data_IF_617562155727
#
_entry.id   IF_617562155727
#
_cell.length_a   1.000
_cell.length_b   1.000
_cell.length_c   1.000
_cell.angle_alpha   90.00
_cell.angle_beta   90.00
_cell.angle_gamma   90.00
#
_symmetry.space_group_name_H-M   'P 1'
#
loop_
_entity.id
_entity.type
_entity.pdbx_description
1 polymer ?
#
# COMPACT_ATOMS: atom_id res chain seq x y z
N UNK A 1 11.57 40.03 -12.95
CA UNK A 1 10.19 39.54 -12.59
C UNK A 1 9.50 37.62 -12.98
N UNK A 2 9.97 37.46 -12.49
CA UNK A 2 9.89 35.49 -11.98
C UNK A 2 7.87 35.05 -12.16
N UNK A 3 7.31 35.21 -13.74
CA UNK A 3 6.11 34.36 -13.29
C UNK A 3 5.60 33.35 -12.49
N UNK A 4 5.28 33.29 -11.34
CA UNK A 4 5.13 32.09 -10.34
C UNK A 4 3.58 31.74 -11.28
N UNK A 5 3.34 30.26 -11.98
CA UNK A 5 2.89 29.34 -11.92
C UNK A 5 1.46 29.07 -10.98
N UNK A 6 0.67 29.86 -10.72
CA UNK A 6 -0.46 29.24 -9.91
C UNK A 6 -0.94 27.99 -10.03
N UNK A 7 -0.11 26.62 -9.31
CA UNK A 7 -0.71 25.52 -9.04
C UNK A 7 -1.94 25.59 -9.07
N UNK A 8 -3.03 25.55 -10.13
CA UNK A 8 -4.18 25.07 -9.82
C UNK A 8 -4.77 24.03 -8.44
N UNK A 9 -5.05 24.40 -7.48
CA UNK A 9 -6.00 23.70 -6.39
C UNK A 9 -7.28 23.29 -6.44
N UNK A 10 -7.11 22.19 -7.65
CA UNK A 10 -8.38 21.45 -7.65
C UNK A 10 -8.84 21.46 -6.57
N UNK A 11 -9.97 22.22 -5.62
CA UNK A 11 -10.55 21.62 -4.60
C UNK A 11 -11.18 20.03 -4.13
N UNK A 12 -10.27 19.30 -3.55
CA UNK A 12 -11.53 17.53 -3.39
C UNK A 12 -12.55 17.93 -3.01
N UNK A 13 -13.38 17.94 -4.02
CA UNK A 13 -14.53 17.12 -3.93
C UNK A 13 -14.90 16.33 -2.42
N UNK A 14 -15.16 16.84 -1.64
CA UNK A 14 -15.77 15.38 -0.72
C UNK A 14 -17.29 15.37 -0.41
N UNK A 15 -16.97 13.90 -1.09
CA UNK A 15 -18.69 13.88 -0.72
C UNK A 15 -19.04 13.10 0.57
N UNK A 16 -19.98 13.65 1.05
CA UNK A 16 -20.49 12.84 2.57
C UNK A 16 -20.85 11.66 2.85
N UNK A 17 -20.14 10.55 3.02
CA UNK A 17 -20.41 9.26 3.45
C UNK A 17 -19.19 7.97 2.57
N UNK A 18 -18.10 9.14 2.13
CA UNK A 18 -16.81 8.33 1.78
C UNK A 18 -15.25 8.62 2.43
N UNK A 19 -15.65 8.94 4.21
CA UNK A 19 -14.71 9.74 4.85
C UNK A 19 -13.99 8.84 5.52
N UNK A 20 -14.04 7.39 5.45
CA UNK A 20 -13.40 6.08 6.14
C UNK A 20 -12.11 5.31 4.99
N UNK A 21 -11.39 5.93 4.52
CA UNK A 21 -10.40 5.56 4.06
C UNK A 21 -9.47 4.58 5.20
N UNK A 22 -9.64 3.64 5.39
CA UNK A 22 -9.21 2.52 6.49
C UNK A 22 -7.31 2.94 5.94
N UNK A 23 -7.08 3.41 6.83
CA UNK A 23 -5.57 3.09 6.90
C UNK A 23 -4.80 2.00 6.80
N UNK A 24 -3.99 2.35 5.47
CA UNK A 24 -2.46 1.26 5.14
C UNK A 24 -1.71 0.79 5.96
N UNK A 25 -1.99 -0.79 6.46
CA UNK A 25 -1.36 -1.28 7.63
C UNK A 25 0.24 -0.98 7.64
N UNK A 26 0.65 -0.29 7.44
CA UNK A 26 2.81 -0.03 7.71
C UNK A 26 2.82 -0.65 9.17
N UNK A 27 3.66 -2.12 8.68
CA UNK A 27 4.57 -2.62 9.82
C UNK A 27 5.61 -1.47 9.85
N UNK A 28 5.65 -1.25 11.29
CA UNK A 28 6.80 -0.53 12.00
C UNK A 28 7.60 -1.27 12.72
N UNK A 29 8.86 -0.88 12.21
CA UNK A 29 9.96 -1.92 12.70
C UNK A 29 11.03 -1.01 12.96
N UNK A 30 11.53 -1.86 13.92
CA UNK A 30 12.51 -0.86 14.90
C UNK A 30 13.79 -1.05 14.35
N UNK A 31 14.98 -0.46 14.68
CA UNK A 31 16.00 0.20 14.09
C UNK A 31 17.22 -1.05 14.52
N UNK A 32 16.66 -1.90 15.22
CA UNK A 32 17.95 -3.48 15.26
C UNK A 32 16.97 -4.41 14.74
N UNK A 33 15.83 -4.60 14.73
CA UNK A 33 15.15 -5.39 13.96
C UNK A 33 15.60 -6.23 12.26
N UNK A 34 15.36 -7.46 11.95
CA UNK A 34 16.06 -7.65 10.95
C UNK A 34 15.56 -6.68 9.20
N UNK A 35 15.69 -6.75 8.38
CA UNK A 35 15.47 -5.84 7.08
C UNK A 35 14.65 -6.77 6.57
N UNK A 36 13.58 -6.18 5.98
CA UNK A 36 12.26 -7.42 5.19
C UNK A 36 12.73 -7.24 4.06
N UNK A 37 13.54 -7.21 3.16
CA UNK A 37 14.43 -7.49 2.04
C UNK A 37 14.99 -8.82 1.82
N UNK A 38 15.51 -9.03 3.01
CA UNK A 38 16.05 -10.52 2.90
C UNK A 38 17.56 -10.54 3.16
N UNK A 39 18.06 -9.55 3.63
CA UNK A 39 19.76 -8.92 3.80
C UNK A 39 20.48 -9.58 4.64
N UNK A 40 19.73 -10.02 5.69
CA UNK A 40 19.99 -10.82 7.16
C UNK A 40 20.76 -9.24 7.39
N UNK A 41 20.43 -8.25 7.00
CA UNK A 41 21.04 -6.84 8.25
C UNK A 41 20.54 -6.38 8.70
N UNK A 42 20.77 -5.75 9.78
CA UNK A 42 20.10 -4.74 10.89
C UNK A 42 19.36 -3.90 10.10
N UNK A 43 18.25 -3.31 10.32
CA UNK A 43 17.47 -2.03 9.57
C UNK A 43 18.08 -1.18 9.43
N UNK A 44 18.71 -0.33 10.38
CA UNK A 44 19.26 1.00 10.44
C UNK A 44 20.94 0.49 9.51
N UNK A 45 21.54 -0.74 8.85
CA UNK A 45 22.41 -0.72 8.66
C UNK A 45 22.13 -1.01 6.87
N UNK A 46 20.75 -1.40 6.60
CA UNK A 46 20.22 -1.21 5.42
C UNK A 46 18.86 -0.45 4.79
N UNK A 47 17.64 0.02 5.05
CA UNK A 47 16.66 0.82 4.17
C UNK A 47 16.61 1.54 5.23
N UNK A 48 17.00 2.31 6.57
CA UNK A 48 16.37 3.25 7.71
C UNK A 48 16.26 4.59 6.83
N UNK A 49 17.35 4.44 5.61
CA UNK A 49 17.57 5.82 5.12
C UNK A 49 16.54 6.01 4.28
N UNK A 50 15.40 5.28 3.99
CA UNK A 50 14.35 5.18 2.71
C UNK A 50 12.91 4.81 3.93
N UNK A 51 13.39 4.02 5.24
CA UNK A 51 12.29 4.67 6.37
C UNK A 51 10.80 3.87 5.62
N UNK A 52 10.19 4.95 6.24
CA UNK A 52 8.78 5.18 6.01
C UNK A 52 8.26 4.44 4.38
N UNK A 53 8.91 5.08 3.31
CA UNK A 53 8.39 4.92 2.38
C UNK A 53 8.86 3.56 1.25
N UNK A 54 10.02 2.81 2.12
CA UNK A 54 10.21 1.65 2.07
C UNK A 54 9.41 0.77 2.34
N UNK A 55 8.92 0.79 3.62
CA UNK A 55 7.58 0.28 4.48
C UNK A 55 6.38 0.10 3.66
N UNK A 56 6.14 1.19 3.05
CA UNK A 56 5.21 1.40 2.64
C UNK A 56 5.02 1.09 1.04
N UNK A 57 5.90 0.92 0.57
CA UNK A 57 6.10 0.03 -0.48
C UNK A 57 5.97 -1.82 -0.42
N UNK A 58 6.46 -2.29 0.55
CA UNK A 58 6.57 -3.48 1.32
C UNK A 58 4.96 -3.36 1.53
N UNK A 59 4.19 -2.69 2.59
CA UNK A 59 2.82 -2.90 2.55
C UNK A 59 2.27 -2.99 1.39
N UNK A 60 1.68 -2.35 0.58
CA UNK A 60 1.79 -2.20 -0.82
C UNK A 60 1.93 -3.45 -1.35
N UNK A 61 2.90 -4.44 -1.46
CA UNK A 61 2.89 -5.83 -1.75
C UNK A 61 2.66 -6.48 -1.13
N UNK A 62 2.70 -6.61 -0.02
CA UNK A 62 1.12 -7.83 0.79
C UNK A 62 0.23 -7.67 0.50
N UNK A 63 -0.55 -6.20 0.03
CA UNK A 63 -1.90 -6.19 -0.25
C UNK A 63 -1.92 -7.38 -1.29
N UNK A 64 -1.06 -6.27 -2.42
CA UNK A 64 -0.95 -6.71 -3.64
C UNK A 64 -1.14 -8.66 -3.46
N UNK A 65 -0.27 -9.06 -3.17
CA UNK A 65 -0.15 -10.80 -2.75
C UNK A 65 -1.15 -11.41 -2.26
N UNK A 66 -1.96 -10.49 -0.70
CA UNK A 66 -3.23 -10.64 -0.33
C UNK A 66 -4.24 -10.97 -1.11
N UNK A 67 -4.61 -9.86 -2.06
CA UNK A 67 -5.82 -9.82 -3.21
C UNK A 67 -5.58 -10.92 -4.17
N UNK A 68 -3.92 -11.26 -4.89
CA UNK A 68 -4.35 -12.37 -5.67
C UNK A 68 -4.29 -13.63 -4.98
N UNK A 69 -4.04 -14.20 -3.58
CA UNK A 69 -4.71 -15.08 -2.88
C UNK A 69 -5.92 -15.30 -2.40
N UNK A 70 -6.39 -13.62 -1.99
CA UNK A 70 -7.84 -13.98 -2.33
C UNK A 70 -8.64 -14.61 -3.63
N UNK A 71 -8.31 -14.16 -4.29
CA UNK A 71 -8.88 -14.50 -5.89
C UNK A 71 -8.81 -15.83 -5.92
N UNK A 72 -7.32 -16.55 -6.07
CA UNK A 72 -7.34 -17.65 -5.95
C UNK A 72 -8.26 -18.57 -5.45
N UNK A 73 -8.37 -18.45 -4.06
CA UNK A 73 -9.39 -18.78 -2.86
C UNK A 73 -11.04 -18.42 -3.62
N UNK A 74 -10.98 -18.00 -4.16
CA UNK A 74 -12.65 -17.39 -4.47
C UNK A 74 -12.60 -18.24 -5.85
N UNK A 75 -11.80 -18.79 -6.44
CA UNK A 75 -11.61 -19.40 -7.28
C UNK A 75 -11.92 -21.04 -7.11
N UNK A 76 -11.01 -21.60 -6.03
CA UNK A 76 -11.15 -22.75 -5.66
C UNK A 76 -12.77 -23.37 -4.69
N UNK A 77 -13.21 -22.14 -4.15
CA UNK A 77 -14.68 -22.04 -3.31
C UNK A 77 -15.45 -21.85 -4.45
N UNK A 78 -15.74 -21.93 -5.76
CA UNK A 78 -16.51 -21.82 -6.81
C UNK A 78 -17.35 -20.81 -7.38
N UNK A 79 -16.54 -19.59 -6.53
CA UNK A 79 -17.28 -18.08 -6.68
C UNK A 79 -17.39 -17.97 -8.17
N UNK A 80 -18.88 -18.02 -8.53
CA UNK A 80 -19.19 -17.20 -10.27
C UNK A 80 -18.35 -15.92 -10.18
N UNK A 81 -17.85 -16.65 -11.99
CA UNK A 81 -16.60 -15.36 -12.33
C UNK A 81 -17.46 -13.63 -12.51
N UNK A 82 -18.57 -13.54 -12.22
CA UNK A 82 -19.25 -11.90 -12.33
C UNK A 82 -18.63 -11.62 -10.97
N UNK A 83 -18.75 -12.26 -9.64
CA UNK A 83 -18.80 -11.80 -8.23
C UNK A 83 -17.83 -11.50 -8.25
N UNK A 84 -16.53 -12.10 -9.30
CA UNK A 84 -14.98 -11.88 -9.11
C UNK A 84 -14.86 -10.60 -9.44
N UNK A 85 -15.48 -9.71 -10.35
CA UNK A 85 -14.84 -8.39 -11.21
C UNK A 85 -14.59 -7.32 -10.03
N UNK A 86 -15.55 -7.25 -8.96
CA UNK A 86 -15.23 -6.15 -7.92
C UNK A 86 -13.83 -6.59 -7.25
N UNK A 87 -12.86 -7.38 -7.34
CA UNK A 87 -11.65 -7.59 -6.48
C UNK A 87 -10.60 -7.55 -7.60
N UNK A 88 -11.14 -6.90 -9.19
CA UNK A 88 -9.69 -6.82 -9.87
C UNK A 88 -9.51 -5.18 -9.72
N UNK A 89 -8.66 -4.95 -8.60
CA UNK A 89 -8.18 -3.58 -8.69
C UNK A 89 -6.51 -4.22 -7.78
#
# INVERSE_FOLDING_TARGET
MAKGGRRRQSGKVTWPGFTEILPRHIKQIGRNEPCPCGSDKKYKDCHAKDGSAYLEKLALEEDKVRLRAARIQMKKDGVPWYKRIFYRT
#
